data_IF_955184140514
#
_entry.id   IF_955184140514
#
_cell.length_a   1.000
_cell.length_b   1.000
_cell.length_c   1.000
_cell.angle_alpha   90.00
_cell.angle_beta   90.00
_cell.angle_gamma   90.00
#
_symmetry.space_group_name_H-M   'P 1'
#
loop_
_entity.id
_entity.type
_entity.pdbx_description
1 polymer ?
#
# COMPACT_ATOMS: atom_id res chain seq x y z
N UNK A 1 50.56 21.92 5.71
CA UNK A 1 49.42 21.70 6.13
C UNK A 1 49.28 20.66 4.71
N UNK A 2 49.45 19.19 4.17
CA UNK A 2 49.71 18.68 2.61
C UNK A 2 48.40 18.88 2.18
N UNK A 3 47.82 19.25 1.18
CA UNK A 3 46.47 18.86 0.70
C UNK A 3 45.75 17.58 -0.08
N UNK A 4 46.72 16.46 0.04
CA UNK A 4 46.77 14.91 -0.48
C UNK A 4 46.45 14.28 0.84
N UNK A 5 46.45 15.01 2.25
CA UNK A 5 46.29 13.91 3.61
C UNK A 5 44.60 14.37 3.55
N UNK A 6 44.20 15.25 2.80
CA UNK A 6 42.39 15.49 2.92
C UNK A 6 41.86 14.24 1.89
N UNK A 7 42.98 14.36 0.90
CA UNK A 7 41.96 13.93 -0.46
C UNK A 7 41.30 12.07 0.27
N UNK A 8 42.51 11.36 0.53
CA UNK A 8 42.52 9.94 0.68
C UNK A 8 41.01 9.81 1.94
N UNK A 9 40.70 10.37 2.82
CA UNK A 9 39.74 10.35 4.15
C UNK A 9 38.37 10.46 2.70
N UNK A 10 38.44 11.47 1.92
CA UNK A 10 37.15 11.85 1.03
C UNK A 10 36.78 10.94 0.36
N UNK A 11 38.23 10.47 -0.46
CA UNK A 11 37.81 9.63 -1.55
C UNK A 11 37.22 8.08 -1.30
N UNK A 12 38.00 7.33 0.12
CA UNK A 12 36.86 6.21 1.08
C UNK A 12 35.66 6.82 1.49
N UNK A 13 35.10 8.21 1.90
CA UNK A 13 34.12 8.40 2.67
C UNK A 13 33.38 8.37 0.71
N UNK A 14 33.74 8.56 0.10
CA UNK A 14 32.50 8.92 -1.34
C UNK A 14 32.57 7.31 -1.86
N UNK A 15 33.46 6.61 -1.35
CA UNK A 15 33.58 5.12 -2.02
C UNK A 15 32.49 4.34 -1.02
N UNK A 16 32.52 4.49 0.30
CA UNK A 16 31.68 3.96 1.41
C UNK A 16 29.82 4.21 0.65
N UNK A 17 30.02 5.99 0.71
CA UNK A 17 28.67 6.03 0.34
C UNK A 17 27.81 5.26 -1.19
N UNK A 18 29.08 5.67 -2.08
CA UNK A 18 28.60 4.99 -3.18
C UNK A 18 28.57 3.69 -3.30
N UNK A 19 29.16 2.88 -2.62
CA UNK A 19 28.62 1.38 -2.38
C UNK A 19 27.67 1.21 -1.38
N UNK A 20 27.32 1.87 -0.22
CA UNK A 20 26.02 1.95 0.66
C UNK A 20 25.38 2.23 -0.40
N UNK A 21 24.83 3.46 -0.97
CA UNK A 21 23.53 3.69 -2.42
C UNK A 21 23.25 2.01 -3.34
N UNK A 22 24.32 2.09 -3.66
CA UNK A 22 24.76 0.88 -4.74
C UNK A 22 23.73 -0.39 -3.83
N UNK A 23 24.21 -0.32 -2.85
CA UNK A 23 23.48 -1.87 -1.89
C UNK A 23 21.78 -1.53 -1.78
N UNK A 24 21.46 -0.38 -1.03
CA UNK A 24 20.35 0.26 -0.94
C UNK A 24 19.29 -0.07 -1.78
N UNK A 25 20.20 0.36 -2.91
CA UNK A 25 19.40 0.30 -4.73
C UNK A 25 17.98 -0.92 -5.01
N UNK A 26 16.76 -0.60 -4.95
CA UNK A 26 15.71 -1.64 -5.17
C UNK A 26 16.00 -2.32 -6.50
N UNK A 27 16.11 -3.74 -6.19
CA UNK A 27 16.77 -4.50 -7.40
C UNK A 27 17.51 -5.82 -6.97
N UNK A 28 17.54 -6.72 -7.86
CA UNK A 28 18.04 -7.98 -7.48
C UNK A 28 19.57 -7.32 -6.83
N UNK A 29 19.60 -7.30 -5.54
CA UNK A 29 21.13 -7.44 -4.83
C UNK A 29 21.81 -8.43 -5.11
N UNK A 30 20.96 -10.22 -5.48
CA UNK A 30 21.89 -11.19 -5.30
C UNK A 30 23.35 -11.13 -6.26
N UNK A 31 23.26 -10.08 -7.45
CA UNK A 31 24.15 -9.91 -8.57
C UNK A 31 25.51 -9.43 -7.82
N UNK A 32 24.92 -8.13 -6.50
CA UNK A 32 26.35 -7.33 -6.16
C UNK A 32 27.00 -8.12 -4.94
N UNK A 33 26.55 -9.01 -4.65
CA UNK A 33 26.92 -10.04 -3.64
C UNK A 33 27.78 -10.86 -4.49
N UNK A 34 27.51 -11.16 -5.44
CA UNK A 34 28.35 -12.36 -6.05
C UNK A 34 29.39 -11.63 -6.66
N UNK A 35 29.38 -10.32 -6.89
CA UNK A 35 30.32 -9.76 -7.65
C UNK A 35 31.37 -9.16 -5.94
N UNK A 36 30.88 -8.73 -5.43
CA UNK A 36 31.55 -8.83 -3.96
C UNK A 36 32.51 -9.72 -2.87
N UNK A 37 31.51 -11.24 -3.15
CA UNK A 37 31.95 -12.39 -2.90
C UNK A 37 33.06 -12.92 -3.79
N UNK A 38 33.51 -12.46 -5.06
CA UNK A 38 34.32 -12.91 -5.61
C UNK A 38 35.64 -11.77 -5.46
N UNK A 39 35.65 -10.47 -5.07
CA UNK A 39 36.56 -9.41 -4.93
C UNK A 39 37.31 -10.20 -3.02
N UNK A 40 36.76 -10.65 -2.36
CA UNK A 40 37.06 -11.20 -1.55
C UNK A 40 36.42 -10.04 -0.33
N UNK A 41 35.54 -9.30 -0.51
CA UNK A 41 35.45 -8.21 0.60
C UNK A 41 33.70 -8.68 1.43
N UNK A 42 33.73 -9.25 2.51
CA UNK A 42 33.26 -10.04 3.84
C UNK A 42 31.60 -8.78 3.20
N UNK A 43 30.79 -8.77 2.53
CA UNK A 43 29.84 -7.56 2.90
C UNK A 43 28.65 -8.36 3.62
N UNK A 44 28.32 -7.93 4.83
CA UNK A 44 27.62 -8.15 5.84
C UNK A 44 26.22 -8.33 5.19
N UNK A 45 25.15 -9.40 5.10
CA UNK A 45 23.40 -9.33 4.23
C UNK A 45 23.39 -9.34 5.69
N UNK A 46 22.71 -7.82 5.57
CA UNK A 46 21.67 -7.17 6.89
C UNK A 46 19.90 -7.51 6.00
N UNK A 47 20.16 -8.30 5.14
CA UNK A 47 18.38 -9.09 4.93
C UNK A 47 18.10 -9.20 6.87
N UNK A 48 16.57 -8.55 7.11
CA UNK A 48 16.16 -8.65 8.17
C UNK A 48 16.00 -10.13 8.23
N UNK A 49 16.14 -10.88 8.99
CA UNK A 49 16.28 -12.36 9.67
C UNK A 49 15.29 -12.45 10.11
N UNK A 50 13.75 -12.77 9.29
CA UNK A 50 12.83 -13.74 9.55
C UNK A 50 13.33 -14.67 9.20
N UNK A 51 12.88 -15.70 9.70
CA UNK A 51 13.60 -17.37 9.40
C UNK A 51 12.35 -17.76 7.51
N UNK A 52 11.00 -16.41 7.87
CA UNK A 52 10.35 -16.57 6.84
C UNK A 52 10.16 -15.35 6.62
N UNK A 53 10.35 -14.44 5.75
CA UNK A 53 9.49 -13.22 5.46
C UNK A 53 7.97 -13.00 5.37
N UNK A 54 7.44 -12.23 5.69
CA UNK A 54 6.52 -11.84 5.74
C UNK A 54 5.41 -12.06 4.49
N UNK A 55 5.46 -13.70 4.14
CA UNK A 55 4.88 -14.55 3.14
C UNK A 55 3.17 -13.98 2.84
N UNK A 56 2.67 -13.06 3.89
CA UNK A 56 0.75 -12.96 3.51
C UNK A 56 1.08 -11.88 3.54
N UNK A 57 0.29 -11.53 2.62
CA UNK A 57 -0.03 -9.90 2.13
C UNK A 57 -2.15 -10.01 2.20
N UNK A 58 -1.88 -8.21 3.27
CA UNK A 58 -3.77 -8.37 3.06
C UNK A 58 -4.33 -7.59 1.89
N UNK A 59 -5.03 -8.11 1.17
CA UNK A 59 -5.42 -7.03 0.34
C UNK A 59 -7.26 -7.20 -0.03
N UNK A 60 -7.82 -5.95 -0.49
CA UNK A 60 -8.81 -5.89 -0.59
C UNK A 60 -9.15 -6.05 -2.31
N UNK A 61 -9.96 -6.65 -2.82
CA UNK A 61 -10.43 -6.64 -4.24
C UNK A 61 -12.25 -6.42 -3.73
N UNK A 62 -12.45 -6.00 -5.01
CA UNK A 62 -13.58 -5.18 -5.12
C UNK A 62 -14.10 -5.35 -6.56
N UNK A 63 -15.68 -5.75 -7.14
CA UNK A 63 -16.17 -5.55 -8.36
C UNK A 63 -17.74 -4.66 -8.42
N UNK A 64 -17.98 -4.49 -9.43
CA UNK A 64 -19.18 -3.86 -9.44
C UNK A 64 -20.50 -4.70 -10.00
N UNK A 65 -21.43 -4.34 -9.86
CA UNK A 65 -22.46 -5.60 -10.29
C UNK A 65 -23.19 -4.53 -10.93
N UNK A 66 -24.16 -5.20 -12.20
CA UNK A 66 -24.93 -4.00 -12.70
C UNK A 66 -26.26 -4.56 -11.70
N UNK A 67 -27.75 -3.69 -11.78
CA UNK A 67 -28.50 -3.27 -11.23
C UNK A 67 -29.38 -4.93 -11.22
N UNK A 68 -29.53 -5.09 -12.73
CA UNK A 68 -30.25 -6.60 -12.98
C UNK A 68 -29.72 -7.84 -12.70
N UNK A 69 -28.50 -7.88 -11.84
CA UNK A 69 -27.76 -8.92 -11.73
C UNK A 69 -26.83 -9.67 -13.26
N UNK A 70 -26.83 -9.12 -14.25
CA UNK A 70 -26.51 -9.70 -15.38
C UNK A 70 -25.23 -9.48 -15.79
N UNK A 71 -24.73 -8.56 -15.44
CA UNK A 71 -23.48 -7.56 -15.52
C UNK A 71 -22.55 -7.74 -14.01
N UNK A 72 -21.50 -8.42 -14.27
CA UNK A 72 -20.38 -8.26 -13.15
C UNK A 72 -18.82 -7.85 -13.64
N UNK A 73 -17.67 -6.88 -13.14
CA UNK A 73 -16.52 -6.49 -13.41
C UNK A 73 -15.59 -7.82 -13.08
N UNK A 74 -14.81 -7.99 -13.31
CA UNK A 74 -13.58 -8.87 -12.88
C UNK A 74 -13.17 -8.66 -11.46
N UNK A 75 -12.75 -8.93 -10.55
CA UNK A 75 -12.25 -8.76 -8.91
C UNK A 75 -11.02 -7.33 -9.33
N UNK A 76 -10.92 -7.02 -8.24
CA UNK A 76 -10.08 -5.74 -8.82
C UNK A 76 -9.54 -5.54 -7.57
N UNK A 77 -8.33 -5.51 -7.35
CA UNK A 77 -7.40 -5.11 -6.77
C UNK A 77 -7.58 -2.82 -6.19
N UNK A 78 -7.38 -2.97 -4.82
CA UNK A 78 -7.78 -1.64 -4.46
C UNK A 78 -5.73 -1.24 -4.45
N UNK A 79 -6.15 -0.07 -5.42
CA UNK A 79 -4.68 0.20 -5.86
C UNK A 79 -4.27 1.29 -4.66
N UNK A 80 -2.70 1.04 -3.65
CA UNK A 80 -2.59 1.65 -2.43
C UNK A 80 -1.33 2.70 -3.47
N UNK A 81 -0.85 2.35 -4.49
CA UNK A 81 0.56 2.56 -4.74
C UNK A 81 0.10 4.03 -5.78
N UNK A 82 -0.24 5.09 -5.03
CA UNK A 82 0.33 6.28 -5.74
C UNK A 82 1.30 6.16 -6.81
N UNK A 83 1.48 6.98 -8.18
CA UNK A 83 2.33 7.17 -9.03
C UNK A 83 3.53 8.05 -8.05
N UNK A 84 4.66 7.57 -7.93
CA UNK A 84 5.69 8.54 -7.09
C UNK A 84 6.53 8.87 -7.85
N UNK A 85 5.59 10.10 -8.21
CA UNK A 85 6.45 11.48 -7.93
C UNK A 85 7.79 11.58 -7.58
N UNK A 86 7.84 13.27 -7.38
CA UNK A 86 8.44 13.94 -5.84
C UNK A 86 8.63 13.08 -4.39
N UNK A 87 7.47 12.58 -4.60
CA UNK A 87 7.31 11.98 -3.02
C UNK A 87 8.46 10.70 -2.52
N UNK A 88 9.14 10.47 -3.71
CA UNK A 88 10.76 9.78 -3.33
C UNK A 88 11.93 10.09 -2.55
N UNK A 89 11.64 11.62 -2.42
CA UNK A 89 12.46 12.46 -1.75
C UNK A 89 12.29 12.67 -0.44
N UNK A 90 10.89 12.75 -0.14
CA UNK A 90 9.95 12.91 0.77
C UNK A 90 8.79 12.60 0.86
N UNK A 91 8.73 11.39 1.73
CA UNK A 91 7.02 10.73 1.72
C UNK A 91 6.45 11.49 2.58
N UNK A 92 5.60 12.24 1.87
CA UNK A 92 4.00 12.91 3.10
C UNK A 92 3.81 11.98 3.88
N UNK A 93 3.57 12.47 4.90
CA UNK A 93 2.66 12.07 5.94
C UNK A 93 1.15 11.02 5.29
N UNK A 94 1.00 9.87 4.60
CA UNK A 94 0.07 9.10 3.58
C UNK A 94 -0.56 8.46 4.79
N UNK A 95 -1.63 9.19 5.37
CA UNK A 95 -2.45 8.71 5.90
C UNK A 95 -3.38 7.62 5.73
N UNK A 96 -3.48 7.56 4.68
CA UNK A 96 -4.30 6.39 3.56
C UNK A 96 -3.96 5.14 3.51
N UNK A 97 -2.59 5.06 3.66
CA UNK A 97 -1.54 3.79 3.34
C UNK A 97 -2.05 3.41 4.98
N UNK A 98 -1.65 4.10 5.59
CA UNK A 98 -1.68 3.19 7.16
C UNK A 98 -3.09 2.90 7.56
N UNK A 99 -4.22 3.24 7.49
CA UNK A 99 -5.56 3.41 7.68
C UNK A 99 -5.68 2.34 6.76
N UNK A 100 -5.48 2.09 5.67
CA UNK A 100 -5.63 0.42 4.76
C UNK A 100 -5.29 -0.29 5.57
N UNK A 101 -3.60 -0.44 5.97
CA UNK A 101 -3.46 -1.26 6.90
C UNK A 101 -3.71 -1.36 8.21
N UNK A 102 -4.40 -0.74 8.57
CA UNK A 102 -5.15 -0.83 10.34
C UNK A 102 -6.41 -1.51 9.79
N UNK A 103 -7.08 -1.00 8.88
CA UNK A 103 -8.49 -1.89 8.76
C UNK A 103 -8.24 -3.13 8.07
N UNK A 104 -7.29 -3.52 6.98
CA UNK A 104 -7.60 -4.94 6.59
C UNK A 104 -7.12 -5.49 8.20
N UNK A 105 -5.64 -5.54 8.86
CA UNK A 105 -5.40 -6.13 10.04
C UNK A 105 -6.42 -6.66 11.15
N UNK A 106 -7.21 -4.94 11.05
CA UNK A 106 -8.28 -5.32 12.40
C UNK A 106 -9.62 -6.09 11.61
N UNK A 107 -9.73 -6.22 10.13
CA UNK A 107 -10.42 -7.61 9.66
C UNK A 107 -10.02 -8.87 9.86
N UNK A 108 -8.77 -9.29 9.99
CA UNK A 108 -7.70 -10.59 10.24
C UNK A 108 -8.42 -11.08 11.62
N UNK A 109 -7.85 -9.99 12.72
CA UNK A 109 -7.95 -10.36 13.99
C UNK A 109 -9.20 -9.93 14.03
N UNK A 110 -10.55 -9.67 13.90
CA UNK A 110 -11.89 -10.18 13.98
C UNK A 110 -12.07 -11.40 13.33
N UNK A 111 -12.12 -11.78 12.48
CA UNK A 111 -11.91 -13.38 11.82
C UNK A 111 -11.46 -14.08 12.38
N UNK A 112 -9.86 -13.86 13.53
CA UNK A 112 -9.55 -14.76 14.25
C UNK A 112 -10.12 -15.03 15.68
N UNK A 113 -10.70 -14.01 16.00
CA UNK A 113 -11.51 -13.58 17.19
C UNK A 113 -12.58 -14.03 17.58
N UNK A 114 -13.39 -14.24 16.37
CA UNK A 114 -14.85 -14.28 16.44
C UNK A 114 -15.20 -15.71 15.40
N UNK A 115 -14.30 -16.93 15.38
CA UNK A 115 -13.92 -17.76 14.26
C UNK A 115 -14.92 -17.58 13.27
N UNK A 116 -14.61 -16.23 12.03
CA UNK A 116 -15.22 -16.13 11.10
C UNK A 116 -16.52 -16.34 10.82
N UNK A 117 -17.40 -15.83 12.25
CA UNK A 117 -18.56 -15.15 12.50
C UNK A 117 -18.93 -14.17 11.86
N UNK A 118 -19.34 -13.96 10.23
CA UNK A 118 -19.73 -13.06 9.38
C UNK A 118 -20.54 -12.03 10.04
N UNK A 119 -21.60 -11.97 9.96
CA UNK A 119 -22.60 -11.80 11.12
C UNK A 119 -21.92 -10.50 12.21
N UNK A 120 -21.04 -10.85 12.89
CA UNK A 120 -20.38 -10.47 13.80
C UNK A 120 -19.20 -9.60 13.58
N UNK A 121 -18.65 -10.19 12.39
CA UNK A 121 -17.49 -9.22 11.71
C UNK A 121 -18.56 -7.72 11.08
N UNK A 122 -19.35 -8.14 10.42
CA UNK A 122 -20.05 -7.11 9.77
C UNK A 122 -20.93 -5.95 10.88
N UNK A 123 -20.97 -6.22 12.08
CA UNK A 123 -21.02 -5.35 12.99
C UNK A 123 -20.27 -4.20 13.33
N UNK A 124 -19.13 -4.90 13.09
CA UNK A 124 -17.89 -4.15 13.48
C UNK A 124 -17.82 -2.99 12.85
N UNK A 125 -17.85 -2.06 14.02
CA UNK A 125 -17.64 -0.05 13.38
C UNK A 125 -16.02 -0.41 11.59
N UNK A 126 -15.41 -0.72 11.98
CA UNK A 126 -13.83 -0.98 11.30
C UNK A 126 -14.71 -1.92 9.72
N UNK A 127 -15.66 -2.62 9.73
CA UNK A 127 -16.65 -3.24 8.61
C UNK A 127 -16.74 -2.11 7.72
N UNK A 128 -17.88 -1.15 8.72
CA UNK A 128 -18.62 0.03 7.95
C UNK A 128 -17.75 1.15 7.55
N UNK A 129 -16.79 1.43 8.19
CA UNK A 129 -15.14 1.70 7.42
C UNK A 129 -15.03 1.77 6.03
N UNK A 130 -14.28 0.38 6.28
CA UNK A 130 -13.88 -0.57 4.64
C UNK A 130 -15.05 -0.15 4.01
N UNK A 131 -16.12 -0.73 4.20
CA UNK A 131 -17.11 -0.75 3.03
C UNK A 131 -17.49 0.76 2.38
N UNK A 132 -17.82 1.71 3.43
CA UNK A 132 -17.57 3.35 2.99
C UNK A 132 -16.53 3.30 1.92
N UNK A 133 -15.37 3.24 2.81
CA UNK A 133 -14.16 3.48 1.82
C UNK A 133 -14.19 2.83 0.30
N UNK A 134 -14.45 1.81 0.22
CA UNK A 134 -14.75 0.73 -0.83
C UNK A 134 -15.52 1.17 -1.88
N UNK A 135 -17.00 1.56 -1.20
CA UNK A 135 -17.72 2.05 -1.72
C UNK A 135 -17.44 3.37 -2.61
N UNK A 136 -16.59 4.13 -2.25
CA UNK A 136 -16.40 5.95 -2.29
C UNK A 136 -15.62 5.74 -3.65
N UNK A 137 -14.96 4.60 -3.93
CA UNK A 137 -14.01 4.31 -5.06
C UNK A 137 -14.91 4.93 -6.26
N UNK A 138 -13.71 5.14 -7.24
CA UNK A 138 -14.00 5.26 -8.64
C UNK A 138 -14.66 3.69 -9.11
N UNK A 139 -16.25 3.55 -10.37
CA UNK A 139 -16.55 2.88 -10.64
C UNK A 139 -15.97 2.36 -11.33
N UNK A 140 -16.17 1.25 -12.09
CA UNK A 140 -15.25 0.29 -12.72
C UNK A 140 -16.26 -0.25 -14.06
N UNK A 141 -17.50 0.07 -13.74
CA UNK A 141 -18.65 -0.09 -14.81
C UNK A 141 -19.50 0.92 -15.03
N UNK A 142 -19.37 1.87 -16.17
CA UNK A 142 -21.06 2.47 -16.59
C UNK A 142 -21.84 2.13 -15.47
N UNK A 143 -22.43 1.15 -16.20
CA UNK A 143 -23.60 0.41 -15.97
C UNK A 143 -23.78 0.24 -13.70
N UNK A 144 -22.67 0.27 -12.95
CA UNK A 144 -22.52 -0.54 -12.33
C UNK A 144 -23.33 0.41 -10.74
N UNK A 145 -24.32 -0.60 -10.44
CA UNK A 145 -25.51 -0.20 -9.71
C UNK A 145 -24.93 -0.15 -7.88
N UNK A 146 -24.26 -1.48 -8.29
CA UNK A 146 -24.20 -1.98 -6.42
C UNK A 146 -22.60 -2.35 -6.67
N UNK A 147 -21.58 -2.39 -5.30
CA UNK A 147 -20.57 -3.39 -5.21
C UNK A 147 -20.35 -4.13 -4.07
N UNK A 148 -19.64 -4.92 -4.71
CA UNK A 148 -19.46 -6.45 -3.21
C UNK A 148 -17.33 -6.14 -3.61
N UNK A 149 -17.25 -6.46 -2.04
CA UNK A 149 -15.50 -6.24 -1.82
C UNK A 149 -15.58 -7.93 -1.13
N UNK A 150 -14.33 -8.14 -1.09
CA UNK A 150 -13.60 -8.73 -0.83
C UNK A 150 -11.99 -8.47 0.18
N UNK A 151 -11.97 -9.34 1.40
CA UNK A 151 -10.90 -9.20 2.09
C UNK A 151 -9.99 -10.63 2.31
N UNK A 152 -8.90 -10.45 1.23
CA UNK A 152 -8.68 -11.81 0.68
C UNK A 152 -6.89 -11.80 1.86
N UNK A 153 -6.24 -13.07 2.18
CA UNK A 153 -4.87 -13.10 2.50
C UNK A 153 -4.03 -13.72 1.59
N UNK A 154 -3.10 -13.07 0.54
CA UNK A 154 -2.69 -13.82 -0.25
C UNK A 154 -1.32 -14.32 0.54
N UNK A 155 -1.01 -15.48 -0.10
CA UNK A 155 0.18 -16.31 0.33
C UNK A 155 1.20 -15.70 -1.02
N UNK A 156 2.22 -15.17 -0.82
CA UNK A 156 2.84 -14.93 -2.07
C UNK A 156 3.94 -16.47 -1.61
N UNK A 157 4.24 -17.18 -1.48
CA UNK A 157 4.99 -18.34 -1.43
C UNK A 157 5.41 -18.09 -2.93
N UNK A 158 7.03 -18.52 -3.26
CA UNK A 158 7.86 -18.86 -4.12
C UNK A 158 6.94 -19.86 -5.30
N UNK A 159 6.67 -20.98 -4.47
CA UNK A 159 6.61 -22.04 -5.16
C UNK A 159 5.08 -22.62 -5.18
N UNK A 160 4.35 -21.64 -4.32
CA UNK A 160 2.80 -21.98 -4.34
C UNK A 160 1.86 -20.64 -3.92
N UNK A 161 1.80 -19.76 -4.86
CA UNK A 161 0.62 -18.95 -4.32
C UNK A 161 -0.34 -19.20 -4.27
N UNK A 162 -0.99 -19.24 -2.97
CA UNK A 162 -2.13 -19.17 -2.39
C UNK A 162 -3.29 -18.21 -1.96
N UNK A 163 -4.22 -17.62 -2.41
CA UNK A 163 -5.24 -16.71 -1.93
C UNK A 163 -6.48 -17.64 -1.01
N UNK A 164 -6.56 -16.94 0.40
CA UNK A 164 -7.47 -17.68 0.76
C UNK A 164 -8.76 -15.86 1.45
N UNK A 165 -9.62 -16.49 1.15
CA UNK A 165 -10.54 -15.17 1.57
C UNK A 165 -11.32 -15.30 2.89
N UNK A 166 -11.14 -14.32 3.83
CA UNK A 166 -11.24 -13.92 4.68
C UNK A 166 -12.89 -13.47 5.41
N UNK A 167 -13.22 -12.37 4.68
CA UNK A 167 -14.23 -11.71 4.45
C UNK A 167 -15.10 -11.66 3.05
N UNK A 168 -16.15 -11.63 2.92
CA UNK A 168 -16.48 -11.43 1.34
C UNK A 168 -18.02 -10.39 2.58
N UNK A 169 -18.04 -9.47 1.47
CA UNK A 169 -19.13 -8.24 2.30
C UNK A 169 -20.45 -8.72 1.64
N UNK A 170 -21.47 -7.68 2.14
CA UNK A 170 -22.79 -7.87 1.07
C UNK A 170 -22.55 -6.88 -0.05
N UNK A 171 -23.82 -6.93 -0.46
CA UNK A 171 -23.92 -6.01 -1.74
C UNK A 171 -24.45 -5.00 -1.52
N UNK A 172 -23.39 -3.69 -1.75
CA UNK A 172 -23.66 -2.05 -1.64
C UNK A 172 -23.95 -2.02 -2.80
N UNK A 173 -25.43 -1.23 -2.38
CA UNK A 173 -25.99 -0.17 -3.36
C UNK A 173 -24.90 1.07 -3.60
N UNK A 174 -24.67 1.24 -4.81
CA UNK A 174 -23.87 2.77 -5.25
C UNK A 174 -24.83 3.53 -5.22
N UNK A 175 -25.05 4.80 -4.69
CA UNK A 175 -25.26 6.25 -5.11
C UNK A 175 -25.68 6.26 -6.90
N UNK A 176 -26.51 6.45 -7.13
CA UNK A 176 -27.18 7.10 -8.65
C UNK A 176 -26.31 7.97 -8.82
N UNK A 177 -24.99 8.04 -10.01
CA UNK A 177 -24.01 9.25 -10.15
C UNK A 177 -24.80 10.29 -10.03
N UNK A 178 -24.28 11.32 -8.75
CA UNK A 178 -24.27 12.26 -8.71
C UNK A 178 -23.31 12.76 -9.66
N UNK A 179 -23.77 13.99 -10.63
CA UNK A 179 -23.25 14.40 -11.53
C UNK A 179 -22.35 15.54 -10.92
N UNK A 180 -20.75 15.02 -11.52
CA UNK A 180 -19.63 15.82 -10.97
C UNK A 180 -19.91 16.38 -9.25
N UNK A 181 -19.53 15.33 -8.37
CA UNK A 181 -18.92 16.39 -7.07
C UNK A 181 -17.58 16.37 -7.71
N UNK A 182 -17.61 17.73 -8.31
CA UNK A 182 -16.37 18.57 -8.69
C UNK A 182 -15.68 18.70 -7.24
N UNK A 183 -14.63 17.79 -7.44
CA UNK A 183 -13.33 18.29 -6.40
C UNK A 183 -13.34 19.84 -6.26
N UNK A 184 -14.09 20.34 -4.83
CA UNK A 184 -13.86 21.90 -4.66
C UNK A 184 -12.36 22.08 -4.49
N UNK A 185 -11.78 23.25 -5.38
CA UNK A 185 -10.74 23.19 -5.36
C UNK A 185 -10.69 23.91 -3.87
N UNK A 186 -9.66 23.40 -3.09
CA UNK A 186 -9.47 23.88 -1.78
C UNK A 186 -9.51 25.33 -1.55
N UNK A 187 -10.56 26.06 -0.84
CA UNK A 187 -10.24 27.36 -0.41
C UNK A 187 -9.25 27.80 -0.11
N UNK A 188 -9.02 28.59 -0.84
CA UNK A 188 -7.57 29.60 -0.55
C UNK A 188 -7.60 29.95 0.40
N UNK A 189 -6.80 30.23 0.89
CA UNK A 189 -6.45 30.80 3.00
C UNK A 189 -6.33 32.50 2.36
N UNK A 190 -7.18 33.01 1.87
CA UNK A 190 -6.93 34.31 1.95
C UNK A 190 -5.85 35.02 3.32
N UNK A 191 -4.61 34.55 3.58
CA UNK A 191 -3.90 35.04 4.91
C UNK A 191 -4.48 36.83 4.91
N UNK A 192 -5.15 37.40 5.22
CA UNK A 192 -5.66 38.89 5.86
C UNK A 192 -4.62 39.33 6.63
N UNK A 193 -3.80 40.29 6.06
CA UNK A 193 -2.43 40.58 6.72
C UNK A 193 -2.77 41.92 7.87
N UNK A 194 -2.92 41.56 8.42
CA UNK A 194 -2.85 42.67 10.23
C UNK A 194 -2.43 44.21 9.34
N UNK A 195 -2.99 45.21 9.46
CA UNK A 195 -3.04 46.63 9.27
C UNK A 195 -2.14 46.95 10.28
N UNK A 196 -1.05 47.72 10.48
CA UNK A 196 -0.28 48.14 10.89
C UNK A 196 -0.89 49.06 12.02
N UNK A 197 -1.18 49.70 12.58
CA UNK A 197 -0.91 51.08 13.65
C UNK A 197 0.01 51.46 14.07
#
# INVERSE_FOLDING_TARGET
>A
MNPRIKLVPRAVLWAWIAGTAVYTMPGDQTKVYRLFGKAGIPVPNWKFFAPVPATTDLVIVYRDLDADGGGQTPWKTVAMNRARGIGTFWPPPNRDRKAYSDLTQEMRRAYSEHDNDQAVIRALPAYRQLAAYVCGLPRLSETAARREFMVVEAHTSIDSPTIVPLIVSEVFDLPAESPAASLHPHPQITRTEPASR
#
